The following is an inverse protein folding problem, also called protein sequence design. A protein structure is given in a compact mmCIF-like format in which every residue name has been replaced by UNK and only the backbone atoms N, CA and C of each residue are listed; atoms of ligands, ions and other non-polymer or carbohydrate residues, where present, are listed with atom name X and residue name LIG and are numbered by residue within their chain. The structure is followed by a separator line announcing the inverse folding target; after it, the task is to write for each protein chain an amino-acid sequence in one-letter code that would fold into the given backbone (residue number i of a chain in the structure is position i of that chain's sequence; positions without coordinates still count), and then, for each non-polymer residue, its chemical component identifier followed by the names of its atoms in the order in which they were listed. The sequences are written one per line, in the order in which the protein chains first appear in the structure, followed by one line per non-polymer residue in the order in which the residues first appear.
data_IF_783779111390
#
_entry.id   IF_783779111390
#
_cell.length_a   1.000
_cell.length_b   1.000
_cell.length_c   1.000
_cell.angle_alpha   90.00
_cell.angle_beta   90.00
_cell.angle_gamma   90.00
#
_symmetry.space_group_name_H-M   'P 1'
#
loop_
_entity.id
_entity.type
_entity.pdbx_description
1 polymer ?
#
# COMPACT_ATOMS: atom_id res chain seq x y z
N UNK A 1 -13.80 -20.29 -9.37
CA UNK A 1 -12.96 -18.95 -9.62
C UNK A 1 -11.79 -19.18 -8.34
N UNK A 2 -10.62 -18.84 -8.56
CA UNK A 2 -9.25 -18.61 -8.04
C UNK A 2 -10.09 -17.56 -6.72
N UNK A 3 -9.41 -18.32 -5.26
CA UNK A 3 -10.00 -17.89 -4.34
C UNK A 3 -9.28 -16.51 -3.76
N UNK A 4 -8.15 -16.09 -4.25
CA UNK A 4 -7.88 -14.58 -4.26
C UNK A 4 -8.86 -13.62 -5.15
N UNK A 5 -9.40 -14.05 -5.85
CA UNK A 5 -9.88 -13.61 -7.04
C UNK A 5 -11.46 -12.95 -6.62
N UNK A 6 -11.80 -14.06 -5.71
CA UNK A 6 -13.10 -13.99 -4.91
C UNK A 6 -13.00 -12.76 -4.23
N UNK A 7 -11.97 -13.04 -3.17
CA UNK A 7 -11.83 -12.05 -2.07
C UNK A 7 -11.50 -10.68 -2.26
N UNK A 8 -11.09 -10.81 -3.59
CA UNK A 8 -10.62 -9.54 -4.02
C UNK A 8 -11.71 -8.56 -4.75
N UNK A 9 -12.99 -9.10 -5.09
CA UNK A 9 -13.79 -8.64 -5.48
C UNK A 9 -14.87 -8.44 -4.49
N UNK A 10 -14.93 -9.10 -3.56
CA UNK A 10 -15.60 -8.72 -1.72
C UNK A 10 -15.07 -7.57 -1.42
N UNK A 11 -13.56 -7.17 -1.61
CA UNK A 11 -12.86 -5.77 -0.99
C UNK A 11 -13.62 -4.91 -1.96
N UNK A 12 -13.53 -4.60 -3.17
CA UNK A 12 -14.09 -3.84 -4.04
C UNK A 12 -14.84 -2.66 -3.56
N UNK A 13 -15.87 -2.68 -2.96
CA UNK A 13 -16.60 -1.77 -1.99
C UNK A 13 -15.87 -1.50 -0.60
N UNK A 14 -15.11 -1.96 -0.22
CA UNK A 14 -14.80 -1.33 0.83
C UNK A 14 -13.62 -0.69 0.51
N UNK A 15 -12.76 -1.03 -0.07
CA UNK A 15 -11.49 -0.08 -0.90
C UNK A 15 -12.38 1.28 -1.84
N UNK A 16 -13.29 1.24 -1.59
CA UNK A 16 -14.23 2.65 -2.24
C UNK A 16 -15.05 3.65 -0.81
N UNK A 17 -14.49 2.94 0.15
CA UNK A 17 -15.13 4.07 1.26
C UNK A 17 -14.54 5.12 1.29
N UNK A 18 -15.22 6.05 2.31
CA UNK A 18 -15.01 7.93 2.08
C UNK A 18 -13.21 7.78 2.61
N UNK A 19 -12.41 8.50 2.55
CA UNK A 19 -11.13 8.58 2.59
C UNK A 19 -11.23 8.74 4.07
N UNK A 20 -10.34 8.45 4.92
CA UNK A 20 -10.13 9.06 6.49
C UNK A 20 -9.59 10.40 6.76
N UNK A 21 -9.88 11.09 5.89
CA UNK A 21 -9.72 12.89 5.86
C UNK A 21 -9.74 13.23 7.69
N UNK A 22 -10.49 12.93 8.37
CA UNK A 22 -10.41 13.36 9.81
C UNK A 22 -9.38 12.91 10.31
N UNK A 23 -8.77 11.71 10.59
CA UNK A 23 -7.90 11.10 10.85
C UNK A 23 -6.44 11.56 10.32
N UNK A 24 -6.53 11.93 9.10
CA UNK A 24 -5.45 12.18 8.49
C UNK A 24 -5.16 13.49 8.79
N UNK A 25 -5.90 14.78 9.51
CA UNK A 25 -5.70 15.78 10.20
C UNK A 25 -5.50 16.17 11.08
N UNK A 26 -5.87 14.89 11.80
CA UNK A 26 -5.63 14.84 13.08
C UNK A 26 -4.04 14.25 13.62
N UNK A 27 -3.70 13.61 12.87
CA UNK A 27 -2.27 13.34 12.45
C UNK A 27 -1.46 14.02 12.28
N UNK A 28 -1.61 15.12 11.11
CA UNK A 28 -0.98 16.30 10.74
C UNK A 28 -0.44 17.03 12.08
N UNK A 29 -1.72 17.45 12.89
CA UNK A 29 -1.67 18.28 14.05
C UNK A 29 -0.84 17.36 15.30
N UNK A 30 -0.72 16.33 15.65
CA UNK A 30 -0.26 15.46 16.12
C UNK A 30 1.19 15.25 16.22
N UNK A 31 1.41 15.14 15.06
CA UNK A 31 3.34 14.87 14.48
C UNK A 31 3.26 16.35 13.85
N UNK A 32 3.12 17.14 13.80
CA UNK A 32 2.89 18.70 13.10
C UNK A 32 4.71 18.83 13.18
N UNK A 33 5.45 18.77 14.65
CA UNK A 33 6.92 19.09 14.70
C UNK A 33 7.54 17.50 13.67
N UNK A 34 7.23 16.76 13.78
CA UNK A 34 7.66 15.76 12.52
C UNK A 34 7.65 15.71 11.43
N UNK A 35 6.62 16.46 11.24
CA UNK A 35 6.39 16.93 9.56
C UNK A 35 7.15 17.56 9.50
N UNK A 36 7.18 18.89 10.26
CA UNK A 36 8.23 19.79 9.95
C UNK A 36 9.68 20.00 10.12
N UNK A 37 9.98 18.47 10.18
CA UNK A 37 11.54 18.45 10.27
C UNK A 37 12.01 17.48 9.20
N UNK A 38 10.67 16.97 8.04
CA UNK A 38 11.23 16.54 6.89
C UNK A 38 10.87 17.37 5.29
N UNK A 39 10.29 18.51 5.71
CA UNK A 39 10.30 19.63 4.96
C UNK A 39 11.12 20.65 4.62
N UNK A 40 12.53 19.85 4.70
CA UNK A 40 13.50 20.53 4.41
C UNK A 40 13.96 20.58 2.63
N UNK A 41 13.50 19.51 1.92
CA UNK A 41 14.25 19.68 0.80
C UNK A 41 12.96 19.08 -0.74
N UNK A 42 11.47 18.69 -0.20
CA UNK A 42 10.43 18.22 -0.57
C UNK A 42 9.28 18.35 0.20
N UNK A 43 8.04 19.05 -1.30
CA UNK A 43 6.76 19.17 -0.25
C UNK A 43 6.49 17.48 -0.23
N UNK A 44 6.69 18.06 1.57
CA UNK A 44 5.62 16.39 2.06
C UNK A 44 4.23 16.85 2.13
N UNK A 45 3.41 16.08 1.43
CA UNK A 45 2.02 15.91 1.73
C UNK A 45 1.62 14.53 1.91
N UNK A 46 1.44 14.28 3.46
CA UNK A 46 1.08 13.05 3.40
C UNK A 46 -0.19 12.51 3.62
N UNK A 47 -1.16 13.69 3.22
CA UNK A 47 -2.74 12.87 2.69
C UNK A 47 -2.16 12.87 1.44
N UNK A 48 -1.44 13.27 0.48
CA UNK A 48 -1.08 12.79 -1.09
C UNK A 48 -0.57 11.60 -1.42
N UNK A 49 0.33 11.32 -0.55
CA UNK A 49 0.97 10.27 -0.45
C UNK A 49 0.28 9.24 -0.03
N UNK A 50 -0.35 9.09 0.89
CA UNK A 50 -1.54 8.32 1.11
C UNK A 50 -2.42 7.89 0.05
N UNK A 51 -3.31 8.70 -0.34
CA UNK A 51 -4.12 8.65 -1.38
C UNK A 51 -3.40 7.93 -2.35
N UNK A 52 -2.33 8.73 -3.14
CA UNK A 52 -1.44 7.88 -4.15
C UNK A 52 -1.23 6.49 -4.03
N UNK A 53 -0.43 5.93 -2.75
CA UNK A 53 -0.52 4.35 -2.23
C UNK A 53 -1.85 4.03 -2.35
N UNK A 54 -3.00 4.20 -1.96
CA UNK A 54 -4.60 3.50 -2.12
C UNK A 54 -5.00 3.69 -3.43
N UNK A 55 -4.83 5.11 -4.02
CA UNK A 55 -5.31 4.59 -5.38
C UNK A 55 -4.39 3.68 -6.43
N UNK A 56 -2.89 3.52 -6.18
CA UNK A 56 -2.58 2.46 -7.03
C UNK A 56 -3.06 0.78 -6.82
N UNK A 57 -3.26 1.02 -5.48
CA UNK A 57 -3.91 -0.44 -5.18
C UNK A 57 -5.59 -0.61 -5.86
N UNK A 58 -6.32 0.11 -5.57
CA UNK A 58 -7.34 0.58 -6.77
C UNK A 58 -7.52 0.01 -7.98
N UNK A 59 -6.38 0.96 -8.32
CA UNK A 59 -5.79 0.90 -10.01
C UNK A 59 -5.80 -0.47 -10.64
N UNK A 60 -5.04 -1.15 -10.00
CA UNK A 60 -4.18 -2.56 -10.11
C UNK A 60 -5.78 -3.26 -9.64
N UNK A 61 -6.19 -3.74 -8.45
CA UNK A 61 -7.51 -3.65 -8.96
C UNK A 61 -8.88 -4.13 -9.78
N UNK A 62 -8.20 -2.85 -10.20
CA UNK A 62 -9.52 -2.53 -11.58
C UNK A 62 -9.19 -3.13 -12.86
N UNK A 63 -8.15 -3.27 -13.17
CA UNK A 63 -7.47 -4.44 -14.13
C UNK A 63 -7.43 -5.70 -13.76
N UNK A 64 -6.94 -6.27 -12.93
CA UNK A 64 -7.56 -7.66 -12.39
C UNK A 64 -9.28 -7.92 -12.30
N UNK A 65 -10.12 -7.61 -11.94
CA UNK A 65 -11.29 -7.26 -11.92
C UNK A 65 -11.60 -7.29 -13.61
N UNK A 66 -11.29 -6.69 -14.21
CA UNK A 66 -11.63 -6.64 -16.02
C UNK A 66 -10.52 -7.66 -16.94
N UNK A 67 -10.07 -8.74 -16.36
CA UNK A 67 -9.00 -9.42 -17.02
C UNK A 67 -8.33 -8.92 -17.65
N UNK A 68 -7.52 -7.99 -17.45
CA UNK A 68 -6.79 -7.06 -18.16
C UNK A 68 -5.56 -7.01 -17.61
N UNK A 69 -4.88 -7.98 -16.60
CA UNK A 69 -3.97 -8.26 -15.87
C UNK A 69 -2.39 -8.09 -16.76
N UNK A 70 -2.17 -8.19 -18.07
CA UNK A 70 -1.45 -7.74 -18.60
C UNK A 70 -0.93 -6.87 -18.90
N UNK A 71 -2.26 -5.27 -18.70
CA UNK A 71 -1.83 -4.32 -19.10
C UNK A 71 -1.82 -3.04 -18.23
N UNK A 72 -1.39 -3.79 -17.22
CA UNK A 72 -1.04 -3.24 -15.53
C UNK A 72 0.37 -2.61 -15.97
N UNK A 73 0.56 -1.20 -15.88
CA UNK A 73 1.74 -0.56 -15.60
C UNK A 73 2.38 -1.03 -14.50
N UNK A 74 3.89 -1.26 -15.08
CA UNK A 74 5.06 -1.90 -14.51
C UNK A 74 5.19 -1.28 -12.79
N UNK A 75 5.12 0.17 -13.27
CA UNK A 75 5.48 0.74 -11.76
C UNK A 75 4.09 0.37 -10.59
N UNK A 76 3.13 0.33 -11.33
CA UNK A 76 1.69 0.05 -9.98
C UNK A 76 2.12 -1.25 -9.76
N UNK A 77 3.05 -2.81 -10.28
CA UNK A 77 3.32 -3.76 -10.20
C UNK A 77 4.46 -3.45 -8.97
N UNK A 78 5.46 -2.87 -9.53
CA UNK A 78 6.52 -2.52 -8.32
C UNK A 78 6.41 -2.12 -7.12
N UNK A 79 5.24 -0.98 -7.01
CA UNK A 79 4.77 -0.40 -6.01
C UNK A 79 4.14 -1.66 -4.67
N UNK A 80 3.33 -2.64 -5.56
CA UNK A 80 2.96 -3.76 -4.78
C UNK A 80 3.76 -4.68 -3.67
N UNK A 81 5.15 -4.24 -4.02
CA UNK A 81 6.33 -4.98 -3.38
C UNK A 81 6.54 -4.70 -2.16
N UNK A 82 5.81 -3.18 -1.49
CA UNK A 82 6.51 -2.30 -0.90
C UNK A 82 5.15 -2.24 0.43
N UNK A 83 4.70 -1.84 1.31
CA UNK A 83 3.83 -1.47 2.04
C UNK A 83 3.84 0.02 2.64
N UNK A 84 2.90 0.51 2.76
CA UNK A 84 2.79 1.77 2.86
C UNK A 84 4.05 2.79 3.17
N UNK A 85 4.74 2.60 4.79
CA UNK A 85 5.87 2.64 5.26
C UNK A 85 7.32 2.31 5.20
N UNK A 86 6.90 1.22 4.09
CA UNK A 86 8.49 0.86 3.41
C UNK A 86 8.05 1.48 1.94
N UNK A 87 7.14 2.22 1.31
CA UNK A 87 7.25 2.88 0.23
C UNK A 87 7.86 4.25 0.31
N UNK A 88 7.37 4.76 1.56
CA UNK A 88 7.14 6.35 2.32
C UNK A 88 8.04 6.36 3.42
N UNK A 89 9.34 5.69 3.61
CA UNK A 89 9.86 5.73 4.88
C UNK A 89 10.15 6.72 5.90
N UNK A 90 9.68 8.26 5.05
CA UNK A 90 9.88 9.10 6.14
C UNK A 90 9.10 9.08 6.82
N UNK A 91 7.82 8.91 6.81
CA UNK A 91 6.85 8.50 7.94
C UNK A 91 6.72 7.09 9.14
N UNK A 92 8.29 6.79 8.94
CA UNK A 92 8.29 5.28 9.98
C UNK A 92 7.87 5.91 11.84
N UNK A 93 7.86 7.56 12.13
CA UNK A 93 7.51 7.69 13.50
C UNK A 93 5.78 7.85 13.75
N UNK A 94 5.37 7.33 12.85
CA UNK A 94 3.92 6.91 12.24
C UNK A 94 3.52 5.81 12.60
N UNK A 95 4.59 5.04 12.13
CA UNK A 95 4.37 3.11 11.68
C UNK A 95 3.58 2.55 13.29
N UNK A 96 4.40 3.16 14.09
CA UNK A 96 4.20 2.02 15.43
C UNK A 96 2.55 2.69 16.24
N UNK A 97 1.98 3.58 15.71
CA UNK A 97 0.98 4.92 16.36
C UNK A 97 -0.55 4.69 15.60
N UNK A 98 -0.54 4.08 14.34
CA UNK A 98 -1.28 4.45 13.83
C UNK A 98 -2.87 3.70 14.29
N UNK A 99 -2.70 3.02 15.15
CA UNK A 99 -4.10 2.86 15.50
C UNK A 99 -4.89 3.23 16.56
N UNK A 100 -4.19 4.73 16.85
CA UNK A 100 -4.47 5.80 17.78
C UNK A 100 -5.90 6.56 16.70
N UNK A 101 -5.67 6.08 15.40
CA UNK A 101 -6.91 6.73 14.36
C UNK A 101 -7.32 5.69 13.48
N UNK A 102 -8.46 5.76 14.18
CA UNK A 102 -9.08 4.00 13.97
C UNK A 102 -9.66 4.08 12.58
N UNK A 103 -10.02 5.56 11.67
CA UNK A 103 -10.67 5.38 10.62
C UNK A 103 -9.40 5.10 9.49
N UNK A 104 -8.50 5.74 9.93
CA UNK A 104 -6.92 5.94 8.89
C UNK A 104 -6.53 4.00 9.05
N UNK A 105 -6.36 3.84 10.36
CA UNK A 105 -5.86 2.13 10.79
C UNK A 105 -6.71 1.36 10.00
N UNK A 106 -8.38 1.20 9.78
CA UNK A 106 -8.53 0.45 8.92
C UNK A 106 -8.31 0.59 7.58
N UNK A 107 -8.87 1.98 7.09
CA UNK A 107 -7.77 1.75 5.75
C UNK A 107 -6.78 1.59 4.84
N UNK A 108 -5.61 1.26 6.08
CA UNK A 108 -4.02 0.89 5.53
C UNK A 108 -4.52 -0.58 6.02
N UNK A 109 -5.48 -1.11 6.88
CA UNK A 109 -5.51 -2.54 6.92
C UNK A 109 -6.17 -3.19 5.84
N UNK A 110 -7.56 -2.32 5.26
CA UNK A 110 -7.81 -2.97 3.67
C UNK A 110 -6.98 -2.79 3.10
N UNK A 111 -6.08 -1.53 2.37
CA UNK A 111 -5.51 -1.61 1.97
C UNK A 111 -4.15 -2.19 1.41
N UNK A 112 -3.18 -2.80 2.87
CA UNK A 112 -2.35 -3.81 2.59
C UNK A 112 -2.69 -4.92 3.01
N UNK A 113 -4.29 -5.58 2.99
CA UNK A 113 -4.84 -7.06 2.33
C UNK A 113 -4.79 -6.74 1.03
N UNK A 114 -5.44 -6.16 0.47
CA UNK A 114 -5.92 -6.43 -0.80
C UNK A 114 -4.42 -5.93 -1.70
N UNK A 115 -3.60 -5.26 -1.49
CA UNK A 115 -1.95 -5.26 -1.74
C UNK A 115 -1.34 -6.56 -2.19
N UNK A 116 -1.70 -7.04 -0.79
CA UNK A 116 -0.97 -8.73 -0.48
C UNK A 116 -1.32 -9.93 -1.24
N UNK A 117 -2.85 -9.66 -1.76
CA UNK A 117 -3.64 -10.35 -2.50
C UNK A 117 -3.20 -10.32 -4.05
N UNK A 118 -3.47 -8.75 -4.40
CA UNK A 118 -2.89 -8.48 -5.80
C UNK A 118 -1.72 -9.06 -5.93
N UNK A 119 -0.49 -8.61 -5.06
CA UNK A 119 0.86 -8.99 -5.51
C UNK A 119 0.76 -10.76 -5.88
N UNK A 120 0.09 -11.32 -5.27
CA UNK A 120 0.52 -12.68 -4.97
C UNK A 120 -0.13 -13.18 -6.56
N UNK A 121 -1.15 -12.24 -6.99
CA UNK A 121 -1.92 -12.78 -8.28
C UNK A 121 -0.81 -12.42 -8.94
N UNK A 122 -0.46 -11.45 -9.28
CA UNK A 122 0.27 -10.46 -10.46
C UNK A 122 1.89 -11.02 -10.50
N UNK A 123 2.31 -11.26 -9.63
CA UNK A 123 3.91 -11.73 -9.49
C UNK A 123 3.85 -12.87 -10.22
N UNK A 124 2.86 -13.91 -10.34
CA UNK A 124 3.30 -15.38 -10.95
C UNK A 124 2.95 -14.87 -12.60
N UNK A 125 2.59 -14.10 -12.79
CA UNK A 125 2.51 -13.50 -14.82
C UNK A 125 3.48 -12.53 -15.14
N UNK A 126 3.70 -11.76 -14.41
CA UNK A 126 4.89 -10.70 -14.76
C UNK A 126 6.44 -10.72 -14.38
N UNK A 127 6.70 -11.97 -13.66
CA UNK A 127 7.79 -11.99 -13.36
C UNK A 127 8.36 -13.52 -13.36
N UNK A 128 8.95 -13.82 -14.69
CA UNK A 128 9.40 -15.47 -14.53
C UNK A 128 10.53 -15.54 -13.28
N UNK A 129 10.03 -17.02 -13.06
CA UNK A 129 10.93 -17.66 -11.87
C UNK A 129 12.39 -17.36 -10.83
N UNK A 130 13.14 -16.82 -12.33
CA UNK A 130 14.44 -16.08 -11.93
C UNK A 130 14.32 -14.74 -11.20
N UNK A 131 13.61 -13.58 -11.38
CA UNK A 131 13.47 -12.42 -10.55
C UNK A 131 12.35 -12.54 -9.06
N UNK A 132 11.62 -13.62 -9.25
CA UNK A 132 10.98 -14.05 -8.07
C UNK A 132 11.77 -14.03 -6.63
N UNK A 133 13.22 -15.04 -7.33
CA UNK A 133 14.13 -15.44 -6.35
C UNK A 133 14.88 -14.15 -5.55
N UNK A 134 14.70 -13.01 -6.60
CA UNK A 134 15.39 -11.56 -5.68
C UNK A 134 14.68 -11.29 -4.41
N UNK A 135 13.07 -10.81 -4.94
CA UNK A 135 12.43 -10.32 -3.96
C UNK A 135 11.65 -11.55 -2.98
N UNK A 136 11.75 -12.62 -3.34
CA UNK A 136 11.48 -13.83 -2.22
C UNK A 136 12.32 -13.41 -1.49
N UNK A 137 14.19 -12.93 -1.64
CA UNK A 137 15.08 -13.20 -0.70
C UNK A 137 14.67 -11.93 -0.06
N UNK A 138 14.35 -10.64 -0.47
CA UNK A 138 14.17 -9.41 0.30
C UNK A 138 13.13 -9.50 1.18
N UNK A 139 12.13 -9.99 0.82
CA UNK A 139 11.18 -10.52 1.62
C UNK A 139 11.22 -10.94 3.12
N UNK A 140 12.50 -12.28 2.59
CA UNK A 140 12.63 -13.59 3.16
C UNK A 140 13.41 -12.62 4.46
N UNK A 141 14.57 -11.75 3.90
CA UNK A 141 15.32 -11.31 4.62
C UNK A 141 14.95 -9.80 5.73
N UNK A 142 13.96 -9.59 5.38
CA UNK A 142 13.08 -8.51 6.35
C UNK A 142 12.37 -9.42 7.47
N UNK A 143 12.18 -10.47 7.66
CA UNK A 143 11.96 -11.49 8.93
C UNK A 143 13.00 -11.77 9.88
N UNK A 144 14.11 -12.02 9.60
CA UNK A 144 14.89 -12.04 10.31
C UNK A 144 16.21 -10.91 10.98
N UNK A 145 15.86 -10.16 11.10
CA UNK A 145 16.76 -9.11 11.79
C UNK A 145 16.01 -8.38 13.13
N UNK A 146 15.89 -9.09 14.17
CA UNK A 146 15.61 -8.59 15.77
C UNK A 146 14.55 -7.39 16.10
#
# INVERSE_FOLDING_TARGET
MNTILKQLTEMKDELRKPFPTEDINKISEDFRTEFLNLSHEDEVDFYEDFRFYCSNIAGTLSYVLKDKTNQIPEGQIDMLYKSFFEYYNQYEFLEGRIANYNHFFQECKIHEKARKLLLQLVSNNHYPLKQQSLYTKINLNLNFEK
#
